data_IF_802639424612
#
_entry.id   IF_802639424612
#
_cell.length_a   1.000
_cell.length_b   1.000
_cell.length_c   1.000
_cell.angle_alpha   90.00
_cell.angle_beta   90.00
_cell.angle_gamma   90.00
#
_symmetry.space_group_name_H-M   'P 1'
#
loop_
_entity.id
_entity.type
_entity.pdbx_description
1 polymer ?
#
# COMPACT_ATOMS: atom_id res chain seq x y z
N UNK A 1 -6.38 23.55 17.95
CA UNK A 1 -5.36 23.42 18.03
C UNK A 1 -4.86 23.10 19.72
N UNK A 2 -4.21 22.21 19.84
CA UNK A 2 -3.55 21.73 21.06
C UNK A 2 -2.05 22.92 21.05
N UNK A 3 -1.04 22.92 22.72
CA UNK A 3 0.05 23.75 22.76
C UNK A 3 0.82 22.56 22.26
N UNK A 4 0.47 21.30 21.89
CA UNK A 4 1.27 20.31 21.55
C UNK A 4 1.48 20.36 20.26
N UNK A 5 0.27 20.16 19.45
CA UNK A 5 0.18 20.34 18.41
C UNK A 5 1.45 21.66 17.56
N UNK A 6 1.07 23.22 18.56
CA UNK A 6 2.07 23.57 17.99
C UNK A 6 3.20 23.78 17.67
N UNK A 7 3.87 22.80 19.07
CA UNK A 7 5.47 22.79 18.95
C UNK A 7 5.87 21.72 17.96
N UNK A 8 4.39 21.20 17.55
CA UNK A 8 5.19 19.90 16.60
C UNK A 8 5.25 20.43 15.16
N UNK A 9 4.63 21.62 15.32
CA UNK A 9 4.33 22.33 13.50
C UNK A 9 5.64 23.12 13.56
N UNK A 10 6.03 23.50 14.84
CA UNK A 10 7.71 24.61 14.31
C UNK A 10 8.32 23.78 14.42
N UNK A 11 8.55 22.50 15.19
CA UNK A 11 9.75 21.59 14.83
C UNK A 11 9.90 20.70 13.83
N UNK A 12 8.81 20.35 12.77
CA UNK A 12 8.87 20.08 11.96
C UNK A 12 9.18 20.68 10.53
N UNK A 13 9.25 22.01 10.98
CA UNK A 13 9.55 23.06 9.53
C UNK A 13 11.18 23.26 10.20
N UNK A 14 11.60 23.06 11.28
CA UNK A 14 12.71 23.22 11.49
C UNK A 14 13.51 22.07 10.96
N UNK A 15 13.09 20.79 11.52
CA UNK A 15 13.69 19.51 11.08
C UNK A 15 13.31 19.82 9.33
N UNK A 16 12.79 20.33 8.51
CA UNK A 16 12.22 19.87 7.50
C UNK A 16 13.14 20.78 6.35
N UNK A 17 13.78 21.95 7.05
CA UNK A 17 15.07 23.09 6.69
C UNK A 17 16.18 22.36 6.86
N UNK A 18 16.80 21.36 7.93
CA UNK A 18 18.02 20.65 8.38
C UNK A 18 17.70 19.74 7.20
N UNK A 19 16.82 18.43 7.23
CA UNK A 19 17.17 17.80 6.10
C UNK A 19 17.70 18.51 4.42
N UNK A 20 16.80 19.53 3.96
CA UNK A 20 16.89 20.06 3.09
C UNK A 20 18.61 20.59 2.81
N UNK A 21 19.01 21.27 3.66
CA UNK A 21 20.46 21.49 3.84
C UNK A 21 21.34 20.61 3.80
N UNK A 22 20.95 19.30 4.65
CA UNK A 22 21.41 18.03 4.93
C UNK A 22 21.62 17.26 3.20
N UNK A 23 20.65 17.19 2.53
CA UNK A 23 20.41 16.98 1.54
C UNK A 23 21.16 17.47 0.04
N UNK A 24 21.49 18.71 0.17
CA UNK A 24 22.01 20.07 -0.50
C UNK A 24 23.63 19.02 -0.59
N UNK A 25 23.81 19.28 0.74
CA UNK A 25 25.49 18.53 1.40
C UNK A 25 25.84 17.52 0.49
N UNK A 26 24.73 16.68 0.57
CA UNK A 26 25.20 15.01 0.04
C UNK A 26 23.52 14.73 -0.99
N UNK A 27 23.91 15.20 -1.97
CA UNK A 27 22.92 14.77 -2.80
C UNK A 27 22.98 13.54 -3.64
N UNK A 28 24.08 12.96 -3.49
CA UNK A 28 24.88 11.80 -4.25
C UNK A 28 25.42 10.96 -3.21
N UNK A 29 24.26 10.42 -2.39
CA UNK A 29 24.51 9.29 -1.22
C UNK A 29 24.95 8.52 -2.02
N UNK A 30 26.49 7.99 -1.46
CA UNK A 30 27.30 6.92 -1.95
C UNK A 30 26.71 5.36 -1.74
N UNK A 31 26.28 4.68 -2.44
CA UNK A 31 26.45 2.90 -2.06
C UNK A 31 26.18 2.25 -1.02
N UNK A 32 27.57 2.51 -0.65
CA UNK A 32 27.93 1.82 0.92
C UNK A 32 27.05 2.45 2.18
N UNK A 33 26.57 3.87 1.55
CA UNK A 33 26.14 4.23 2.77
C UNK A 33 24.36 4.26 2.75
N UNK A 34 24.17 3.79 1.53
CA UNK A 34 22.82 3.62 1.25
C UNK A 34 22.28 2.26 1.60
N UNK A 35 23.41 1.01 1.94
CA UNK A 35 23.65 0.06 1.96
C UNK A 35 23.94 0.01 3.85
N UNK A 36 24.23 0.30 4.06
CA UNK A 36 24.52 0.85 6.27
C UNK A 36 23.16 1.22 6.48
N UNK A 37 22.49 2.12 5.76
CA UNK A 37 20.79 2.38 5.92
C UNK A 37 19.97 1.42 5.76
N UNK A 38 19.55 0.61 4.98
CA UNK A 38 19.27 -0.54 4.78
C UNK A 38 19.40 -1.65 5.84
N UNK A 39 20.69 -1.97 6.17
CA UNK A 39 20.83 -2.70 6.97
C UNK A 39 20.59 -1.95 8.58
N UNK A 40 20.76 -1.19 9.21
CA UNK A 40 20.13 -0.43 10.02
C UNK A 40 18.26 -0.46 10.27
N UNK A 41 17.90 -0.29 9.09
CA UNK A 41 15.97 -0.79 9.29
C UNK A 41 16.32 -2.46 9.09
N UNK A 42 16.61 -2.86 8.86
CA UNK A 42 16.78 -4.38 9.13
C UNK A 42 17.22 -4.80 10.16
N UNK A 43 18.04 -3.99 10.88
CA UNK A 43 18.68 -4.99 12.34
C UNK A 43 17.34 -4.45 13.63
N UNK A 44 17.35 -3.09 13.59
CA UNK A 44 16.14 -2.49 13.75
C UNK A 44 14.35 -3.34 14.49
N UNK A 45 14.38 -3.50 13.01
CA UNK A 45 13.26 -4.54 12.64
C UNK A 45 13.39 -6.75 13.36
N UNK A 46 14.65 -6.19 13.65
CA UNK A 46 14.89 -8.03 14.29
C UNK A 46 15.14 -7.70 15.76
N UNK A 47 15.91 -6.51 16.29
CA UNK A 47 16.03 -6.15 17.44
C UNK A 47 15.39 -5.75 18.16
N UNK A 48 13.94 -5.06 17.89
CA UNK A 48 12.71 -4.55 18.38
C UNK A 48 11.21 -5.90 17.91
N UNK A 49 12.05 -6.83 17.49
CA UNK A 49 10.59 -7.74 17.07
C UNK A 49 9.40 -7.87 18.38
N UNK A 50 10.10 -8.01 19.50
CA UNK A 50 8.86 -8.23 20.80
C UNK A 50 8.12 -6.94 21.07
N UNK A 51 8.62 -5.79 21.19
CA UNK A 51 8.32 -4.31 21.19
C UNK A 51 7.22 -4.03 19.83
N UNK A 52 7.75 -4.17 19.12
CA UNK A 52 6.36 -4.30 17.76
C UNK A 52 5.06 -4.74 18.07
N UNK A 53 5.20 -6.12 18.33
CA UNK A 53 3.97 -6.83 18.68
C UNK A 53 3.81 -6.35 20.25
N UNK A 54 4.24 -6.07 20.86
CA UNK A 54 3.47 -5.87 22.33
C UNK A 54 3.28 -4.02 22.13
N UNK A 55 3.53 -3.04 20.90
CA UNK A 55 3.20 -1.92 20.96
C UNK A 55 1.76 -2.13 20.03
N UNK A 56 1.85 -3.54 19.02
CA UNK A 56 0.66 -3.21 18.35
C UNK A 56 -0.74 -3.96 19.22
N UNK A 57 0.19 -4.80 19.99
CA UNK A 57 -1.28 -5.29 20.91
C UNK A 57 -2.16 -4.41 22.22
N UNK A 58 -0.94 -3.20 22.35
CA UNK A 58 -1.53 -2.51 23.16
C UNK A 58 -2.41 -1.39 22.31
N UNK A 59 -2.20 -0.51 21.29
CA UNK A 59 -2.95 -0.14 20.22
C UNK A 59 -4.28 -0.74 19.89
N UNK A 60 -4.27 -1.93 19.33
CA UNK A 60 -5.73 -2.57 18.77
C UNK A 60 -6.32 -2.83 19.92
N UNK A 61 -5.93 -2.97 21.51
CA UNK A 61 -6.42 -3.94 22.93
C UNK A 61 -6.28 -5.66 22.46
N UNK A 62 -6.43 -6.36 21.70
CA UNK A 62 -5.81 -6.72 21.20
C UNK A 62 -5.43 -7.43 19.86
N UNK A 63 -4.26 -7.50 19.54
CA UNK A 63 -3.99 -8.24 18.20
C UNK A 63 -3.30 -8.79 18.03
N UNK A 64 -3.09 -10.27 17.66
CA UNK A 64 -2.47 -11.58 17.04
C UNK A 64 -0.39 -11.18 16.95
N UNK A 65 0.20 -11.73 18.16
CA UNK A 65 1.40 -11.78 18.18
C UNK A 65 1.76 -12.66 16.53
N UNK A 66 1.61 -13.76 15.83
CA UNK A 66 1.84 -14.44 15.06
C UNK A 66 1.33 -13.44 13.65
N UNK A 67 0.45 -12.75 13.50
CA UNK A 67 0.00 -12.07 12.57
C UNK A 67 1.02 -10.70 11.97
N UNK A 68 1.30 -10.39 13.59
CA UNK A 68 2.19 -9.07 13.60
C UNK A 68 3.44 -9.70 12.86
N UNK A 69 3.84 -10.74 13.68
CA UNK A 69 5.22 -11.57 12.91
C UNK A 69 4.88 -11.61 11.70
N UNK A 70 4.35 -12.33 10.95
CA UNK A 70 3.99 -12.56 9.70
C UNK A 70 4.38 -11.13 9.30
N UNK A 71 3.27 -10.39 9.15
CA UNK A 71 2.72 -9.12 8.37
C UNK A 71 3.59 -8.61 8.12
N UNK A 72 4.24 -7.74 9.31
CA UNK A 72 5.49 -6.93 9.47
C UNK A 72 6.63 -6.92 9.92
N UNK A 73 6.62 -7.91 10.68
CA UNK A 73 8.32 -8.27 11.05
C UNK A 73 8.83 -9.19 9.87
N UNK A 74 8.59 -10.05 9.45
CA UNK A 74 9.16 -11.02 8.81
C UNK A 74 8.93 -10.55 7.28
N UNK A 75 7.85 -9.91 7.02
CA UNK A 75 7.71 -8.87 5.53
C UNK A 75 9.07 -8.09 5.28
N UNK A 76 9.01 -6.72 6.18
CA UNK A 76 10.31 -6.05 6.33
C UNK A 76 11.24 -6.63 6.57
N UNK A 77 11.94 -7.73 7.16
CA UNK A 77 13.18 -8.29 6.94
C UNK A 77 13.20 -8.85 5.81
N UNK A 78 12.33 -9.33 5.10
CA UNK A 78 12.58 -10.15 3.69
C UNK A 78 12.80 -8.82 2.39
N UNK A 79 12.04 -7.55 2.68
CA UNK A 79 11.99 -6.47 2.02
C UNK A 79 13.22 -6.04 1.92
N UNK A 80 14.02 -5.75 3.06
CA UNK A 80 15.09 -5.20 3.20
C UNK A 80 16.39 -6.08 2.67
N UNK A 81 16.12 -7.15 2.70
CA UNK A 81 17.34 -8.40 2.49
C UNK A 81 17.28 -8.08 0.80
N UNK A 82 15.70 -7.92 0.35
CA UNK A 82 15.38 -8.14 -1.17
C UNK A 82 16.23 -6.61 -1.79
N UNK A 83 15.81 -5.38 -0.97
CA UNK A 83 16.28 -4.25 -1.14
C UNK A 83 17.81 -4.36 -1.32
N UNK A 84 18.97 -4.97 -0.05
CA UNK A 84 20.07 -4.72 0.00
C UNK A 84 20.45 -5.41 -1.13
N UNK A 85 20.10 -6.49 -1.79
CA UNK A 85 20.72 -7.34 -2.44
C UNK A 85 20.60 -6.71 -4.07
N UNK A 86 19.72 -6.28 -4.50
CA UNK A 86 19.30 -5.61 -5.65
C UNK A 86 19.59 -3.77 -6.12
N UNK A 87 20.20 -3.41 -4.66
CA UNK A 87 19.95 -2.08 -4.96
C UNK A 87 21.72 -1.36 -6.00
N UNK A 88 22.84 -2.64 -5.94
CA UNK A 88 23.65 -1.84 -6.73
C UNK A 88 23.09 -2.13 -8.12
N UNK A 89 22.06 -2.97 -8.85
CA UNK A 89 21.76 -3.02 -10.09
C UNK A 89 20.93 -1.99 -10.57
N UNK A 90 19.98 -1.01 -9.65
CA UNK A 90 19.31 -0.52 -9.65
C UNK A 90 19.21 0.74 -9.92
N UNK A 91 20.84 1.03 -9.15
CA UNK A 91 21.97 2.44 -9.08
C UNK A 91 22.50 2.42 -10.12
N UNK A 92 22.77 1.45 -11.56
CA UNK A 92 23.22 1.46 -12.22
C UNK A 92 22.39 2.48 -13.51
N UNK A 93 23.62 2.81 -14.68
CA UNK A 93 23.05 4.06 -15.05
C UNK A 93 21.82 2.46 -16.53
N UNK A 94 20.99 3.27 -16.66
CA UNK A 94 20.50 2.29 -17.81
C UNK A 94 20.74 2.78 -19.06
N UNK A 95 21.53 2.31 -20.37
CA UNK A 95 21.77 2.52 -21.38
C UNK A 95 20.68 2.94 -22.37
N UNK A 96 20.12 3.42 -23.37
CA UNK A 96 19.56 3.72 -24.61
C UNK A 96 20.11 3.45 -25.85
N UNK A 97 19.35 3.44 -26.31
CA UNK A 97 20.07 3.12 -28.01
C UNK A 97 20.21 4.47 -28.78
N UNK A 98 20.79 4.68 -29.29
CA UNK A 98 20.93 6.59 -29.71
C UNK A 98 20.86 6.00 -31.13
N UNK A 99 20.14 6.82 -32.10
CA UNK A 99 19.44 6.57 -33.43
C UNK A 99 21.30 7.35 -34.31
N UNK A 100 21.09 6.55 -35.73
CA UNK A 100 22.18 6.32 -36.25
C UNK A 100 22.58 8.23 -36.35
N UNK A 101 22.03 8.91 -37.28
CA UNK A 101 21.99 10.04 -37.45
C UNK A 101 22.55 10.98 -36.32
N UNK A 102 22.69 10.81 -35.18
CA UNK A 102 23.18 11.32 -33.59
C UNK A 102 24.39 10.68 -32.75
N UNK A 103 25.17 9.83 -33.50
CA UNK A 103 26.04 9.03 -33.69
C UNK A 103 26.94 9.96 -33.58
N UNK A 104 28.33 9.97 -32.77
CA UNK A 104 28.86 9.27 -31.86
C UNK A 104 28.63 9.44 -30.70
N UNK A 105 27.35 10.08 -30.19
CA UNK A 105 26.70 10.48 -29.09
C UNK A 105 26.18 8.90 -28.13
N UNK A 106 26.16 9.13 -26.61
CA UNK A 106 25.74 8.15 -25.82
C UNK A 106 24.36 8.84 -25.53
N UNK A 107 23.50 8.20 -24.93
CA UNK A 107 22.20 8.38 -23.97
C UNK A 107 22.37 7.09 -23.26
N UNK A 108 21.99 7.61 -21.79
CA UNK A 108 21.39 7.11 -20.60
C UNK A 108 20.55 7.56 -20.13
N UNK A 109 20.09 6.62 -19.02
CA UNK A 109 19.39 7.55 -18.11
C UNK A 109 20.19 6.96 -16.19
N UNK A 110 20.02 8.07 -16.08
CA UNK A 110 20.62 7.88 -14.41
C UNK A 110 19.09 8.01 -13.44
N UNK A 111 19.45 6.97 -12.26
CA UNK A 111 18.28 7.55 -11.05
C UNK A 111 19.09 8.31 -10.25
N UNK A 112 18.88 9.30 -9.95
CA UNK A 112 19.06 10.86 -8.90
C UNK A 112 18.14 10.40 -7.49
N UNK A 113 18.20 10.74 -6.53
CA UNK A 113 17.22 10.75 -5.10
C UNK A 113 16.68 12.08 -5.28
N UNK A 114 15.38 11.96 -5.37
CA UNK A 114 14.52 13.55 -5.20
C UNK A 114 14.85 14.61 -4.59
N UNK A 115 15.46 13.57 -2.85
CA UNK A 115 15.59 14.54 -1.89
C UNK A 115 14.53 14.32 -0.23
N UNK A 116 14.07 15.95 -0.31
CA UNK A 116 13.32 15.30 0.80
C UNK A 116 12.33 14.54 0.75
N UNK A 117 11.47 13.75 1.32
CA UNK A 117 10.24 13.14 1.23
C UNK A 117 9.52 13.01 2.48
N UNK A 118 7.98 13.35 2.40
CA UNK A 118 7.10 13.19 3.37
C UNK A 118 6.66 11.43 3.38
N UNK A 119 6.51 11.13 4.30
CA UNK A 119 5.64 9.86 4.11
C UNK A 119 4.57 9.34 5.46
N UNK A 120 3.00 9.64 5.09
CA UNK A 120 2.00 9.37 6.18
C UNK A 120 1.61 8.29 5.44
N UNK A 121 1.87 7.68 7.18
CA UNK A 121 1.24 5.63 7.01
C UNK A 121 0.28 6.20 8.18
N UNK A 122 -0.80 4.52 7.35
CA UNK A 122 -2.08 4.56 8.36
C UNK A 122 -1.71 3.38 9.52
N UNK A 123 -2.64 3.17 9.99
CA UNK A 123 -2.94 2.46 11.56
C UNK A 123 -2.94 0.87 11.38
N UNK A 124 -3.23 0.48 10.24
CA UNK A 124 -3.72 -1.41 10.23
C UNK A 124 -2.73 -1.99 10.09
N UNK A 125 -1.29 -1.85 9.68
CA UNK A 125 -0.28 -2.43 9.85
C UNK A 125 0.73 -1.42 9.64
N UNK A 126 0.81 -0.85 11.13
CA UNK A 126 1.41 0.35 11.32
C UNK A 126 2.99 0.38 10.73
N UNK A 127 3.76 -0.28 11.47
CA UNK A 127 5.07 -0.61 11.21
C UNK A 127 5.70 -0.90 9.89
N UNK A 128 4.98 -1.81 9.44
CA UNK A 128 5.51 -2.24 7.75
C UNK A 128 5.09 -1.25 7.04
N UNK A 129 3.82 -0.54 7.24
CA UNK A 129 3.15 0.20 5.79
C UNK A 129 4.68 2.03 6.34
N UNK A 130 4.51 2.31 7.46
CA UNK A 130 5.93 3.24 7.74
C UNK A 130 7.07 2.60 7.06
N UNK A 131 8.04 1.42 7.39
CA UNK A 131 9.34 1.12 7.26
C UNK A 131 9.62 0.71 5.82
N UNK A 132 8.33 0.10 4.92
CA UNK A 132 8.62 -0.27 3.77
C UNK A 132 8.55 1.43 2.99
N UNK A 133 7.66 2.20 2.94
CA UNK A 133 8.76 3.40 2.10
C UNK A 133 9.91 4.08 2.51
N UNK A 134 9.67 4.64 3.57
CA UNK A 134 11.14 4.58 4.79
C UNK A 134 12.43 3.85 3.62
N UNK A 135 12.41 2.39 3.52
CA UNK A 135 13.38 1.52 3.32
C UNK A 135 13.38 1.77 1.87
N UNK A 136 12.23 2.18 0.90
CA UNK A 136 12.64 2.45 -0.43
C UNK A 136 13.28 3.84 -0.72
N UNK A 137 12.73 4.71 0.24
CA UNK A 137 13.20 6.25 0.61
C UNK A 137 14.77 6.08 0.49
N UNK A 138 15.28 5.29 1.53
CA UNK A 138 16.22 5.42 2.24
C UNK A 138 17.33 4.69 0.70
N UNK A 139 17.05 3.73 0.17
CA UNK A 139 17.15 2.91 -0.73
C UNK A 139 17.95 3.94 -2.27
N UNK A 140 16.75 4.62 -2.72
CA UNK A 140 17.04 5.66 -3.10
C UNK A 140 17.59 7.02 -3.07
N UNK A 141 18.29 6.86 -1.25
CA UNK A 141 19.12 8.07 -1.23
C UNK A 141 18.50 9.44 -0.63
N UNK A 142 17.78 9.29 -0.59
CA UNK A 142 16.48 10.60 0.24
C UNK A 142 16.66 10.79 1.53
N UNK A 143 15.91 11.81 1.87
CA UNK A 143 15.82 12.37 3.63
C UNK A 143 14.33 11.95 3.81
N UNK A 144 14.10 11.44 4.66
CA UNK A 144 12.69 11.20 5.43
C UNK A 144 11.93 11.31 6.56
N UNK A 145 11.23 12.13 6.30
CA UNK A 145 10.09 12.82 7.37
C UNK A 145 8.69 12.01 7.17
N UNK A 146 8.59 11.21 8.34
CA UNK A 146 7.44 9.93 8.77
C UNK A 146 6.43 11.09 9.95
N UNK A 147 5.18 10.49 9.45
CA UNK A 147 3.97 11.42 10.19
C UNK A 147 3.21 9.89 10.42
N UNK A 148 3.29 9.01 11.49
CA UNK A 148 2.63 8.19 11.75
C UNK A 148 1.36 8.38 11.49
N UNK A 149 0.18 7.51 11.79
CA UNK A 149 -0.73 7.37 12.49
C UNK A 149 -1.32 7.47 13.90
N UNK A 150 -2.17 8.57 14.36
CA UNK A 150 -2.62 8.61 15.92
C UNK A 150 -3.36 7.60 16.32
N UNK A 151 -4.07 7.12 15.06
CA UNK A 151 -4.46 5.74 15.80
C UNK A 151 -3.99 4.66 16.26
N UNK A 152 -2.69 4.54 16.40
CA UNK A 152 -1.50 3.83 17.32
C UNK A 152 -0.26 4.42 17.81
N UNK A 153 -0.55 4.65 18.90
CA UNK A 153 0.07 5.90 19.49
C UNK A 153 1.49 5.27 19.88
N UNK A 154 1.46 3.88 20.39
CA UNK A 154 2.17 3.31 21.01
C UNK A 154 3.09 2.91 19.91
N UNK A 155 2.86 2.30 18.83
CA UNK A 155 3.95 2.22 17.84
C UNK A 155 4.18 3.00 17.33
N UNK A 156 3.84 4.61 17.03
CA UNK A 156 4.27 5.49 16.50
C UNK A 156 5.78 6.16 17.62
N UNK A 157 5.11 5.86 18.84
CA UNK A 157 6.46 6.43 20.03
C UNK A 157 7.65 5.07 19.53
N UNK A 158 7.09 4.12 19.46
CA UNK A 158 8.28 2.89 19.47
C UNK A 158 9.09 3.30 17.82
N UNK A 159 8.49 3.65 17.18
CA UNK A 159 9.25 3.52 16.03
C UNK A 159 10.34 4.91 15.90
N UNK A 160 9.37 6.16 16.07
CA UNK A 160 10.33 7.12 16.73
C UNK A 160 11.36 7.21 17.66
N UNK A 161 11.61 6.18 18.65
CA UNK A 161 12.75 5.86 19.68
C UNK A 161 13.43 4.60 18.79
N UNK A 162 13.00 3.80 17.91
CA UNK A 162 13.86 2.91 16.88
C UNK A 162 14.50 3.73 16.25
N UNK A 163 14.14 4.77 15.16
CA UNK A 163 14.73 5.68 14.16
C UNK A 163 15.81 5.99 14.83
N UNK A 164 15.65 6.72 15.78
CA UNK A 164 16.50 7.71 16.82
C UNK A 164 17.38 6.83 16.96
N UNK A 165 17.97 5.67 17.17
CA UNK A 165 18.77 4.89 17.37
C UNK A 165 19.96 5.03 16.52
N UNK A 166 19.73 5.09 15.19
CA UNK A 166 20.74 5.07 14.13
C UNK A 166 20.24 6.08 13.09
N UNK A 167 19.82 7.18 13.17
CA UNK A 167 19.75 7.67 12.48
C UNK A 167 19.23 9.33 12.99
N UNK A 168 19.65 10.51 12.79
CA UNK A 168 19.79 11.79 13.14
C UNK A 168 18.96 12.42 12.42
N UNK A 169 17.71 13.21 12.67
CA UNK A 169 16.39 13.88 12.41
C UNK A 169 16.83 14.57 10.81
N UNK A 170 17.98 14.83 10.94
CA UNK A 170 18.42 15.60 9.54
C UNK A 170 18.68 14.43 8.37
N UNK A 171 17.98 13.33 8.49
CA UNK A 171 18.28 12.07 7.80
C UNK A 171 17.08 11.50 7.92
N UNK A 172 16.68 10.78 8.97
CA UNK A 172 15.24 10.45 9.37
C UNK A 172 13.96 10.64 10.53
N UNK A 173 13.19 11.85 10.73
CA UNK A 173 12.52 12.00 11.36
C UNK A 173 11.30 11.61 11.43
N UNK A 174 10.72 11.33 12.79
CA UNK A 174 9.42 10.85 12.92
C UNK A 174 8.74 12.17 13.86
N UNK A 175 7.57 12.43 13.17
CA UNK A 175 6.67 14.23 13.28
C UNK A 175 5.38 12.96 14.28
N UNK A 176 4.91 13.29 15.31
CA UNK A 176 4.13 13.02 16.07
C UNK A 176 2.86 13.73 16.26
N UNK A 177 1.47 13.89 16.07
CA UNK A 177 0.51 14.60 16.38
C UNK A 177 -0.86 14.21 15.57
N UNK A 178 -1.67 14.83 15.92
CA UNK A 178 -3.20 14.50 15.37
C UNK A 178 -3.39 14.95 13.66
N UNK A 179 -4.70 15.12 13.66
CA UNK A 179 -4.97 16.14 12.24
C UNK A 179 -4.39 17.13 11.76
N UNK A 180 -4.43 18.12 12.87
CA UNK A 180 -3.81 19.50 12.37
C UNK A 180 -2.65 19.32 12.26
N UNK A 181 -1.60 18.27 13.19
CA UNK A 181 -0.12 18.24 12.82
C UNK A 181 -0.03 17.79 11.02
N UNK A 182 -0.67 16.28 10.79
CA UNK A 182 -0.94 15.62 9.65
C UNK A 182 -1.24 17.05 8.48
N UNK A 183 -2.46 17.87 8.67
CA UNK A 183 -2.40 18.83 7.68
C UNK A 183 -1.76 20.09 7.01
N UNK A 184 -0.77 20.11 8.40
CA UNK A 184 0.42 21.31 8.42
C UNK A 184 1.24 20.30 7.81
N UNK A 185 1.45 18.62 7.80
CA UNK A 185 2.79 18.12 7.03
C UNK A 185 2.41 18.07 5.40
N UNK A 186 1.41 18.22 5.50
CA UNK A 186 1.11 17.62 3.95
C UNK A 186 1.28 19.55 3.05
N UNK A 187 1.62 20.68 3.80
CA UNK A 187 1.99 21.96 2.85
C UNK A 187 3.45 22.19 3.59
N UNK A 188 3.65 21.22 3.47
CA UNK A 188 5.62 21.26 3.25
C UNK A 188 6.14 20.89 1.66
N UNK A 189 6.41 21.75 1.75
CA UNK A 189 7.66 21.75 -0.02
C UNK A 189 8.29 20.39 -0.45
N UNK A 190 7.91 19.29 0.03
CA UNK A 190 8.68 17.86 -0.35
C UNK A 190 8.82 17.94 -1.11
N UNK A 191 9.71 17.09 -2.27
CA UNK A 191 10.56 16.69 -3.24
C UNK A 191 9.78 15.61 -3.74
N UNK A 192 8.76 14.86 -2.82
CA UNK A 192 8.16 13.66 -2.64
C UNK A 192 7.07 13.08 -1.66
N UNK A 193 6.09 13.09 -1.28
CA UNK A 193 4.96 13.12 -0.92
C UNK A 193 4.09 11.70 -0.66
N UNK A 194 4.52 10.76 0.09
CA UNK A 194 4.13 9.46 0.01
C UNK A 194 2.76 9.55 1.26
N UNK A 195 1.38 8.50 0.74
CA UNK A 195 0.58 8.47 1.61
C UNK A 195 -0.13 7.65 1.55
N UNK A 196 -0.43 6.93 2.60
CA UNK A 196 -1.06 5.34 2.30
C UNK A 196 -2.26 5.28 3.75
N UNK A 197 -3.70 5.26 3.00
CA UNK A 197 -4.80 5.73 4.12
C UNK A 197 -6.19 5.73 2.87
N UNK A 198 -7.15 6.49 3.74
CA UNK A 198 -8.43 6.30 2.83
C UNK A 198 -8.56 7.22 1.94
N UNK A 199 -9.27 7.14 1.00
CA UNK A 199 -9.35 7.89 -0.59
C UNK A 199 -9.73 9.16 -0.05
N UNK A 200 -10.88 9.44 0.96
CA UNK A 200 -10.94 11.01 0.95
C UNK A 200 -9.90 11.76 2.01
N UNK A 201 -9.20 11.29 2.65
CA UNK A 201 -7.86 11.73 3.18
C UNK A 201 -6.94 12.18 1.69
N UNK A 202 -6.51 11.08 0.91
CA UNK A 202 -5.52 11.12 -0.46
C UNK A 202 -6.15 12.19 -1.20
N UNK A 203 -7.26 12.52 -1.47
CA UNK A 203 -8.18 13.44 -1.96
C UNK A 203 -7.40 14.91 -1.66
N UNK A 204 -7.43 15.15 0.08
CA UNK A 204 -7.04 16.00 0.78
C UNK A 204 -5.28 16.61 0.58
N UNK A 205 -4.49 15.47 0.77
CA UNK A 205 -3.32 15.57 0.84
C UNK A 205 -2.77 15.37 -0.92
N UNK A 206 -3.83 15.26 -2.05
CA UNK A 206 -3.16 15.47 -2.65
C UNK A 206 -3.38 16.68 -3.57
N UNK A 207 -4.46 17.61 -2.83
CA UNK A 207 -4.44 19.10 -3.28
C UNK A 207 -3.88 19.75 -2.56
N UNK A 208 -3.37 19.76 -1.17
CA UNK A 208 -2.34 20.23 -0.64
C UNK A 208 -0.70 20.08 -1.37
N UNK A 209 -0.47 19.00 -1.77
CA UNK A 209 0.56 18.83 -2.31
C UNK A 209 0.74 19.56 -4.04
N UNK A 210 -0.49 19.56 -4.15
CA UNK A 210 -0.32 20.59 -5.67
C UNK A 210 -0.03 22.24 -5.42
N UNK A 211 -0.28 22.26 -4.48
CA UNK A 211 -0.04 24.02 -4.24
C UNK A 211 1.57 24.35 -4.34
N UNK A 212 2.65 23.46 -3.84
CA UNK A 212 3.71 23.17 -4.29
C UNK A 212 4.48 22.68 -5.21
N UNK A 213 3.43 22.03 -6.33
CA UNK A 213 3.69 21.02 -7.09
C UNK A 213 4.98 19.63 -6.86
N UNK A 214 4.22 19.45 -5.53
CA UNK A 214 4.94 18.13 -4.77
C UNK A 214 4.05 16.93 -5.78
N UNK A 215 5.33 16.05 -6.40
CA UNK A 215 4.68 14.61 -6.82
C UNK A 215 3.99 13.95 -5.72
N UNK A 216 2.79 13.26 -6.02
CA UNK A 216 2.51 12.63 -4.96
C UNK A 216 2.57 10.53 -5.56
N UNK A 217 2.74 9.97 -4.02
CA UNK A 217 2.21 8.98 -4.13
C UNK A 217 0.93 8.54 -3.28
N UNK A 218 0.20 7.84 -4.00
CA UNK A 218 -1.25 7.64 -3.15
C UNK A 218 -1.52 5.66 -3.19
N UNK A 219 -1.68 5.17 -2.22
CA UNK A 219 -1.95 3.95 -1.92
C UNK A 219 -3.04 4.11 -0.86
N UNK A 220 -4.24 4.07 -1.36
CA UNK A 220 -5.80 3.78 -1.33
C UNK A 220 -6.29 2.28 -0.67
N UNK A 221 -7.59 2.78 -0.75
CA UNK A 221 -8.34 1.13 -0.31
C UNK A 221 -9.18 1.10 -1.83
N UNK A 222 -10.36 0.99 -1.35
CA UNK A 222 -11.59 0.65 -1.94
C UNK A 222 -12.23 -0.84 -2.35
N UNK A 223 -13.84 -1.09 -2.58
CA UNK A 223 -13.80 -2.43 -2.71
C UNK A 223 -13.33 -3.30 -3.44
N UNK A 224 -12.20 -4.36 -2.83
CA UNK A 224 -11.62 -5.15 -4.02
C UNK A 224 -12.84 -6.47 -3.70
N UNK A 225 -12.96 -6.56 -5.03
CA UNK A 225 -13.65 -7.73 -5.84
C UNK A 225 -13.21 -9.16 -5.78
N UNK A 226 -14.20 -10.22 -5.00
CA UNK A 226 -13.91 -11.84 -5.50
C UNK A 226 -14.77 -11.94 -7.04
N UNK A 227 -14.56 -12.35 -7.66
CA UNK A 227 -15.39 -13.07 -8.96
C UNK A 227 -14.82 -14.44 -9.29
N UNK A 228 -15.60 -15.45 -8.97
CA UNK A 228 -15.76 -17.07 -8.62
C UNK A 228 -16.51 -17.48 -10.20
N UNK A 229 -15.56 -17.73 -11.46
CA UNK A 229 -15.81 -18.98 -12.50
C UNK A 229 -17.08 -19.87 -11.51
N UNK A 230 -18.28 -20.36 -12.97
CA UNK A 230 -18.60 -21.55 -12.24
C UNK A 230 -17.61 -23.10 -12.06
N UNK A 231 -16.62 -23.35 -12.92
CA UNK A 231 -15.80 -24.45 -13.12
C UNK A 231 -14.78 -24.32 -11.65
N UNK A 232 -14.73 -22.92 -10.50
CA UNK A 232 -14.09 -23.63 -9.60
C UNK A 232 -14.85 -24.17 -8.12
N UNK A 233 -14.31 -24.92 -7.25
CA UNK A 233 -14.94 -25.82 -6.48
C UNK A 233 -15.56 -24.63 -5.29
N UNK A 234 -16.78 -24.33 -4.91
CA UNK A 234 -17.24 -23.38 -3.79
C UNK A 234 -16.66 -23.65 -2.74
N UNK A 235 -16.17 -24.86 -2.54
CA UNK A 235 -16.01 -25.35 -0.30
C UNK A 235 -14.24 -24.47 -0.69
N UNK A 236 -13.62 -24.53 -1.73
CA UNK A 236 -11.99 -24.62 -2.00
C UNK A 236 -12.10 -22.83 -1.78
N UNK A 237 -13.17 -22.09 -2.72
CA UNK A 237 -12.95 -20.66 -2.58
C UNK A 237 -13.46 -20.35 -1.15
N UNK A 238 -14.69 -20.92 -0.56
CA UNK A 238 -14.69 -20.36 1.15
C UNK A 238 -13.61 -20.45 1.92
N UNK A 239 -12.47 -21.56 1.90
CA UNK A 239 -11.36 -21.73 2.66
C UNK A 239 -10.42 -21.01 2.62
N UNK A 240 -10.76 -20.81 1.24
CA UNK A 240 -8.89 -19.45 1.08
C UNK A 240 -9.73 -18.05 1.35
N UNK A 241 -10.73 -17.38 0.76
CA UNK A 241 -11.67 -16.33 1.95
C UNK A 241 -11.60 -16.28 2.68
N UNK A 242 -11.62 -17.23 3.62
CA UNK A 242 -11.30 -17.33 5.04
C UNK A 242 -10.40 -16.20 5.53
N UNK A 243 -9.10 -16.95 5.47
CA UNK A 243 -7.61 -16.23 5.51
C UNK A 243 -7.75 -14.87 5.04
N UNK A 244 -7.76 -14.40 4.01
CA UNK A 244 -8.10 -13.37 3.33
C UNK A 244 -8.84 -12.55 3.54
N UNK A 245 -9.88 -12.62 4.35
CA UNK A 245 -10.72 -11.86 4.73
C UNK A 245 -10.36 -11.46 6.11
N UNK A 246 -10.25 -12.78 7.07
CA UNK A 246 -10.48 -12.52 8.37
C UNK A 246 -8.84 -12.36 9.40
N UNK A 247 -7.86 -12.29 8.70
CA UNK A 247 -6.58 -11.54 9.13
C UNK A 247 -6.65 -10.57 9.30
N UNK A 248 -6.27 -9.99 10.08
CA UNK A 248 -6.16 -8.84 10.62
C UNK A 248 -7.80 -8.27 11.02
N UNK A 249 -8.39 -9.14 11.12
CA UNK A 249 -10.13 -9.01 11.46
C UNK A 249 -10.67 -7.96 10.19
N UNK A 250 -10.02 -8.38 8.81
CA UNK A 250 -10.27 -7.56 7.95
C UNK A 250 -9.98 -6.27 7.44
N UNK A 251 -9.37 -5.56 8.42
CA UNK A 251 -8.82 -4.39 8.59
C UNK A 251 -7.62 -3.96 7.76
N UNK A 252 -7.38 -4.00 6.11
CA UNK A 252 -6.77 -4.65 5.38
C UNK A 252 -7.33 -4.37 3.71
N UNK A 253 -6.31 -2.90 3.66
CA UNK A 253 -6.59 -2.82 2.02
C UNK A 253 -7.26 -3.53 0.88
N UNK A 254 -6.50 -4.83 1.09
CA UNK A 254 -6.52 -5.38 0.06
C UNK A 254 -7.27 -6.79 0.53
N UNK A 255 -7.98 -6.55 1.76
CA UNK A 255 -8.94 -8.19 2.30
C UNK A 255 -9.49 -8.02 1.04
N UNK A 256 -10.76 -9.21 0.57
CA UNK A 256 -11.38 -9.24 -0.12
C UNK A 256 -12.86 -8.53 0.36
N UNK A 257 -13.45 -7.68 -0.39
CA UNK A 257 -14.56 -6.74 0.20
C UNK A 257 -15.83 -7.15 -0.15
N UNK A 258 -16.25 -8.03 -1.42
CA UNK A 258 -17.07 -8.67 -1.28
C UNK A 258 -16.48 -9.79 -2.33
N UNK A 259 -18.10 -10.87 -2.50
CA UNK A 259 -17.60 -12.23 -3.23
C UNK A 259 -18.73 -11.96 -4.38
N UNK A 260 -18.56 -12.22 -5.39
CA UNK A 260 -19.17 -12.62 -6.75
C UNK A 260 -19.71 -14.34 -7.06
N UNK A 261 -20.55 -14.73 -6.77
CA UNK A 261 -20.57 -16.38 -6.82
C UNK A 261 -21.22 -16.92 -8.03
N UNK A 262 -21.45 -17.81 -8.72
CA UNK A 262 -22.47 -18.26 -9.95
C UNK A 262 -23.65 -18.41 -9.06
N UNK A 263 -24.37 -18.11 -9.76
CA UNK A 263 -26.21 -18.62 -8.61
C UNK A 263 -25.83 -20.34 -8.25
N UNK A 264 -26.70 -20.24 -6.95
CA UNK A 264 -26.52 -21.32 -6.16
C UNK A 264 -25.76 -22.13 -5.54
N UNK A 265 -24.11 -21.02 -5.61
CA UNK A 265 -23.37 -21.17 -4.76
C UNK A 265 -22.70 -20.32 -3.81
N UNK A 266 -23.21 -19.40 -3.34
CA UNK A 266 -23.28 -17.90 -2.45
C UNK A 266 -23.23 -18.80 -0.74
N UNK A 267 -24.27 -19.69 -1.08
CA UNK A 267 -24.45 -20.70 0.34
C UNK A 267 -23.01 -21.44 0.89
N UNK A 268 -22.37 -22.31 -0.27
CA UNK A 268 -21.47 -22.90 -0.22
C UNK A 268 -20.38 -22.51 0.24
N UNK A 269 -19.96 -21.29 -0.29
CA UNK A 269 -18.74 -20.45 -0.32
C UNK A 269 -18.77 -19.50 1.38
N UNK A 270 -20.35 -19.32 1.57
CA UNK A 270 -20.42 -18.83 2.67
C UNK A 270 -20.09 -19.86 4.07
N UNK A 271 -21.05 -20.92 4.06
CA UNK A 271 -20.98 -22.03 4.99
C UNK A 271 -19.46 -22.83 5.13
N UNK A 272 -18.43 -22.63 3.93
CA UNK A 272 -17.30 -23.03 4.38
C UNK A 272 -16.27 -22.12 4.86
N UNK A 273 -16.20 -20.57 4.71
CA UNK A 273 -15.75 -19.44 4.97
C UNK A 273 -15.59 -19.75 6.61
N UNK A 274 -16.94 -19.74 6.72
CA UNK A 274 -17.38 -19.48 8.50
C UNK A 274 -17.05 -21.15 9.35
N UNK A 275 -17.08 -21.86 8.29
CA UNK A 275 -16.69 -23.70 9.00
C UNK A 275 -14.86 -23.02 9.23
N UNK A 276 -14.04 -22.98 7.90
CA UNK A 276 -12.87 -22.74 8.01
C UNK A 276 -12.04 -21.46 9.17
N UNK A 277 -13.49 -20.63 9.23
CA UNK A 277 -13.07 -19.31 10.55
C UNK A 277 -13.33 -19.79 11.59
N UNK A 278 -14.35 -20.63 12.00
CA UNK A 278 -14.34 -22.04 12.87
C UNK A 278 -13.25 -22.32 13.45
N UNK A 279 -13.02 -23.06 12.61
CA UNK A 279 -11.58 -24.16 12.76
C UNK A 279 -10.45 -23.24 13.28
N UNK A 280 -9.80 -22.26 12.71
CA UNK A 280 -9.24 -21.75 12.64
C UNK A 280 -9.00 -20.30 14.33
N UNK A 281 -10.50 -19.98 14.80
CA UNK A 281 -10.78 -19.10 15.87
C UNK A 281 -11.99 -20.25 16.41
N UNK A 282 -11.82 -21.44 17.33
CA UNK A 282 -12.80 -22.06 17.80
C UNK A 282 -13.76 -21.10 18.68
N UNK A 283 -13.46 -20.49 19.24
CA UNK A 283 -14.00 -18.98 20.07
C UNK A 283 -13.12 -17.69 19.89
N UNK A 284 -13.47 -17.09 19.33
CA UNK A 284 -13.09 -16.23 18.39
C UNK A 284 -12.94 -14.74 19.69
N UNK A 285 -13.84 -15.15 20.17
CA UNK A 285 -14.13 -13.51 21.10
C UNK A 285 -13.24 -13.64 22.16
N UNK A 286 -12.65 -14.50 22.80
CA UNK A 286 -11.39 -15.04 23.66
C UNK A 286 -10.06 -15.12 23.19
N UNK A 287 -10.20 -15.50 21.93
CA UNK A 287 -9.20 -15.75 20.95
C UNK A 287 -7.77 -14.62 21.08
N UNK A 288 -6.68 -14.71 21.49
CA UNK A 288 -5.51 -13.67 21.47
C UNK A 288 -5.17 -13.51 19.78
N UNK A 289 -5.53 -14.53 18.85
CA UNK A 289 -4.74 -14.93 17.66
C UNK A 289 -6.38 -13.69 16.71
N UNK A 290 -7.10 -13.91 17.25
CA UNK A 290 -7.94 -13.08 16.27
C UNK A 290 -8.23 -11.46 16.82
N UNK A 291 -7.53 -10.50 15.92
CA UNK A 291 -7.60 -9.29 16.20
C UNK A 291 -8.61 -8.59 16.06
N UNK A 292 -9.07 -7.39 17.47
CA UNK A 292 -10.12 -6.48 17.26
C UNK A 292 -9.91 -5.35 16.61
N UNK A 293 -11.29 -4.57 16.28
CA UNK A 293 -11.05 -3.32 15.40
C UNK A 293 -10.77 -2.04 16.41
N UNK A 294 -9.74 -1.63 15.76
CA UNK A 294 -9.00 -0.63 15.90
C UNK A 294 -9.33 0.54 17.06
N UNK A 295 -10.43 1.03 16.95
CA UNK A 295 -11.02 2.13 17.80
C UNK A 295 -13.05 1.65 18.07
N UNK A 296 -13.41 2.87 18.59
CA UNK A 296 -14.85 2.32 19.08
C UNK A 296 -15.63 2.73 18.08
N UNK A 297 -15.25 3.88 17.13
CA UNK A 297 -16.03 4.59 16.16
C UNK A 297 -15.83 3.52 14.87
N UNK A 298 -14.63 2.63 14.40
CA UNK A 298 -14.54 1.75 13.72
C UNK A 298 -15.12 0.32 13.84
N UNK A 299 -15.55 0.37 15.30
CA UNK A 299 -16.45 -1.06 15.80
C UNK A 299 -17.94 -0.07 15.55
N UNK A 300 -18.59 0.88 15.50
CA UNK A 300 -19.49 1.12 16.34
C UNK A 300 -20.27 0.81 14.76
N UNK A 301 -19.69 1.42 13.87
CA UNK A 301 -19.52 1.50 11.96
C UNK A 301 -19.92 0.23 11.78
N UNK A 302 -19.53 -0.81 11.57
CA UNK A 302 -19.04 -2.06 11.61
C UNK A 302 -20.53 -3.00 11.97
N UNK A 303 -20.86 -2.71 13.26
CA UNK A 303 -21.87 -3.52 13.61
C UNK A 303 -22.96 -2.63 13.50
N UNK A 304 -23.38 -1.65 13.13
CA UNK A 304 -24.26 -0.36 12.35
C UNK A 304 -24.48 -1.14 10.91
N UNK A 305 -23.43 -1.45 9.61
CA UNK A 305 -23.71 -2.07 9.08
C UNK A 305 -24.20 -3.54 8.66
N UNK A 306 -23.82 -4.84 10.06
CA UNK A 306 -24.37 -5.66 10.25
C UNK A 306 -26.09 -5.55 10.21
N UNK A 307 -25.89 -4.80 11.15
CA UNK A 307 -27.75 -4.49 11.51
C UNK A 307 -28.60 -3.76 10.21
N UNK A 308 -28.09 -2.59 9.86
CA UNK A 308 -28.29 -2.60 8.41
C UNK A 308 -29.00 -3.49 7.82
N UNK A 309 -28.06 -4.29 7.43
CA UNK A 309 -27.98 -5.72 6.27
C UNK A 309 -29.30 -6.63 6.89
N UNK A 310 -29.13 -6.96 8.22
CA UNK A 310 -30.34 -7.40 8.83
C UNK A 310 -31.47 -6.89 8.77
N UNK A 311 -32.04 -5.59 9.06
CA UNK A 311 -32.92 -5.02 9.01
C UNK A 311 -33.39 -4.83 7.83
N UNK A 312 -32.54 -5.29 6.50
CA UNK A 312 -32.92 -5.41 4.96
C UNK A 312 -33.25 -6.66 4.81
N UNK A 313 -33.35 -7.50 6.05
CA UNK A 313 -33.59 -8.75 5.38
C UNK A 313 -32.39 -10.11 4.67
N UNK A 314 -31.36 -9.27 4.79
CA UNK A 314 -30.24 -10.45 4.47
C UNK A 314 -30.09 -11.79 5.54
N UNK A 315 -29.29 -12.42 4.61
CA UNK A 315 -29.04 -13.60 5.68
C UNK A 315 -27.63 -13.24 6.36
N UNK A 316 -27.62 -13.36 7.68
CA UNK A 316 -26.23 -13.66 7.98
C UNK A 316 -25.61 -14.99 8.59
N UNK A 317 -24.72 -15.16 7.96
CA UNK A 317 -23.74 -16.16 8.99
C UNK A 317 -22.55 -15.75 9.82
N UNK A 318 -22.84 -15.94 10.78
CA UNK A 318 -21.77 -15.79 11.90
C UNK A 318 -20.75 -17.15 12.38
N UNK A 319 -19.44 -16.88 12.80
CA UNK A 319 -18.69 -17.94 13.74
C UNK A 319 -19.19 -18.05 14.97
N UNK A 320 -19.25 -19.21 15.64
CA UNK A 320 -19.67 -19.22 17.23
C UNK A 320 -18.97 -18.57 18.03
N UNK A 321 -19.18 -18.57 19.44
CA UNK A 321 -17.96 -17.89 20.38
C UNK A 321 -18.99 -17.59 21.20
N UNK A 322 -18.14 -16.90 22.53
CA UNK A 322 -18.48 -16.35 23.72
C UNK A 322 -19.00 -15.08 23.36
N UNK A 323 -19.08 -14.37 24.25
CA UNK A 323 -19.25 -12.69 24.79
C UNK A 323 -17.71 -12.16 24.82
N UNK A 324 -17.21 -11.31 23.68
CA UNK A 324 -16.19 -10.81 23.78
C UNK A 324 -16.21 -9.40 25.08
N UNK A 325 -17.37 -9.46 25.41
CA UNK A 325 -17.08 -8.07 26.88
C UNK A 325 -16.85 -7.20 26.29
N UNK A 326 -16.30 -6.21 26.54
CA UNK A 326 -14.95 -4.82 26.16
C UNK A 326 -14.28 -4.58 25.39
N UNK A 327 -13.84 -5.66 24.80
CA UNK A 327 -12.78 -6.31 23.49
C UNK A 327 -13.82 -5.67 21.94
N UNK A 328 -12.96 -5.06 21.52
CA UNK A 328 -13.63 -4.31 20.36
C UNK A 328 -13.32 -5.49 19.04
N UNK A 329 -14.13 -6.92 19.63
CA UNK A 329 -14.03 -7.97 18.21
C UNK A 329 -15.40 -7.91 18.03
N UNK A 330 -15.78 -8.46 16.38
CA UNK A 330 -16.70 -8.61 15.65
C UNK A 330 -16.67 -10.16 15.29
N UNK A 331 -17.74 -11.05 15.74
CA UNK A 331 -17.53 -12.33 14.84
C UNK A 331 -17.54 -12.25 13.32
N UNK A 332 -16.66 -13.10 13.20
CA UNK A 332 -16.63 -13.32 11.53
C UNK A 332 -17.66 -13.47 11.07
N UNK A 333 -18.34 -12.30 9.97
CA UNK A 333 -19.37 -12.64 9.83
C UNK A 333 -19.54 -12.63 8.01
N UNK A 334 -20.63 -13.05 7.58
CA UNK A 334 -20.85 -13.54 6.18
C UNK A 334 -22.30 -13.14 6.06
N UNK A 335 -22.26 -11.99 5.13
CA UNK A 335 -23.73 -11.40 4.59
C UNK A 335 -23.71 -11.89 3.15
N UNK A 336 -25.17 -12.75 3.21
CA UNK A 336 -25.94 -13.44 1.70
C UNK A 336 -26.50 -12.17 1.17
N UNK A 337 -26.50 -12.18 -0.34
CA UNK A 337 -27.36 -11.13 -0.95
C UNK A 337 -27.41 -9.86 -0.27
N UNK A 338 -26.91 -9.06 0.28
CA UNK A 338 -27.62 -8.18 1.00
C UNK A 338 -27.78 -6.69 -0.39
N UNK A 339 -28.26 -5.95 0.17
CA UNK A 339 -29.26 -5.38 -1.12
C UNK A 339 -27.96 -4.48 -1.89
N UNK A 340 -27.85 -3.94 -3.28
CA UNK A 340 -26.56 -3.00 -3.85
C UNK A 340 -26.11 -2.04 -3.60
N UNK A 341 -27.21 -1.06 -2.88
CA UNK A 341 -27.67 0.45 -2.46
C UNK A 341 -27.39 0.32 -0.81
N UNK A 342 -26.90 -0.80 -0.08
CA UNK A 342 -26.69 -0.70 1.35
C UNK A 342 -25.37 -0.25 1.47
N UNK A 343 -25.15 0.30 2.25
CA UNK A 343 -23.29 0.94 3.17
C UNK A 343 -22.30 -0.50 3.15
N UNK A 344 -22.86 -1.70 3.24
CA UNK A 344 -21.51 -2.72 3.00
C UNK A 344 -21.43 -3.01 1.33
N UNK A 345 -22.62 -2.38 0.28
CA UNK A 345 -22.09 -2.26 -1.20
C UNK A 345 -21.42 -1.42 -1.38
N UNK A 346 -21.86 -0.10 -0.66
CA UNK A 346 -20.97 1.37 -1.36
C UNK A 346 -19.82 1.55 -1.21
N UNK A 347 -19.68 1.79 0.81
CA UNK A 347 -18.35 2.08 1.04
C UNK A 347 -17.83 0.60 1.86
N UNK A 348 -16.14 1.18 1.68
CA UNK A 348 -15.21 0.23 2.11
C UNK A 348 -15.36 -0.42 3.22
N UNK A 349 -15.70 -1.72 3.51
CA UNK A 349 -15.96 -2.50 5.09
C UNK A 349 -14.70 -2.36 5.89
N UNK A 350 -13.57 -2.89 5.38
CA UNK A 350 -12.33 -3.08 6.20
C UNK A 350 -12.57 -3.05 7.80
N UNK A 351 -13.12 -4.56 8.27
CA UNK A 351 -13.47 -5.09 8.81
C UNK A 351 -14.05 -6.37 8.55
N UNK A 352 -14.46 -7.49 9.58
CA UNK A 352 -14.41 -8.90 9.43
C UNK A 352 -16.28 -9.24 9.25
N UNK A 353 -16.21 -8.75 7.84
CA UNK A 353 -18.23 -8.46 7.31
C UNK A 353 -17.69 -8.58 5.84
N UNK A 354 -17.83 -10.38 5.58
CA UNK A 354 -17.78 -10.65 3.73
C UNK A 354 -19.51 -10.73 3.43
N UNK A 355 -19.84 -9.79 2.13
CA UNK A 355 -21.07 -9.45 1.37
C UNK A 355 -21.22 -10.58 0.32
N UNK A 356 -21.99 -11.83 -0.09
CA UNK A 356 -21.47 -12.69 -0.92
C UNK A 356 -22.88 -12.31 -1.65
N UNK A 357 -22.78 -12.13 -3.27
CA UNK A 357 -23.57 -12.04 -3.92
C UNK A 357 -23.88 -13.09 -5.29
N UNK A 358 -24.77 -13.35 -5.62
CA UNK A 358 -24.85 -14.20 -7.06
C UNK A 358 -24.67 -13.27 -8.31
N UNK A 359 -24.31 -13.99 -9.23
CA UNK A 359 -23.77 -13.53 -10.35
C UNK A 359 -24.90 -14.15 -11.35
N UNK A 360 -25.03 -13.44 -12.95
CA UNK A 360 -26.05 -14.58 -14.19
C UNK A 360 -24.38 -14.66 -15.04
N UNK A 361 -23.35 -15.02 -14.79
CA UNK A 361 -22.20 -15.16 -15.69
C UNK A 361 -21.48 -14.42 -15.45
N UNK A 362 -20.16 -14.36 -16.01
CA UNK A 362 -18.86 -13.60 -16.10
C UNK A 362 -19.15 -12.19 -16.42
N UNK A 363 -19.84 -12.02 -17.38
CA UNK A 363 -19.69 -10.46 -18.06
C UNK A 363 -20.89 -9.59 -16.91
N UNK A 364 -21.66 -10.42 -16.37
CA UNK A 364 -22.71 -9.47 -15.35
C UNK A 364 -21.60 -9.27 -14.35
N UNK A 365 -20.81 -10.13 -13.95
CA UNK A 365 -20.04 -10.28 -12.58
C UNK A 365 -18.52 -8.75 -12.85
N UNK A 366 -18.22 -9.38 -13.89
CA UNK A 366 -17.60 -8.13 -14.52
C UNK A 366 -17.87 -6.28 -14.99
N UNK A 367 -19.48 -7.13 -15.44
CA UNK A 367 -20.06 -5.23 -15.18
C UNK A 367 -20.48 -4.27 -14.14
N UNK A 368 -20.83 -5.67 -13.26
CA UNK A 368 -20.90 -4.75 -11.25
C UNK A 368 -19.64 -4.25 -10.90
N UNK A 369 -18.34 -4.78 -11.38
CA UNK A 369 -16.84 -4.88 -11.08
C UNK A 369 -17.03 -3.00 -11.71
N UNK A 370 -16.58 -3.32 -12.94
CA UNK A 370 -16.76 -1.90 -13.60
C UNK A 370 -17.86 -0.97 -13.57
N UNK A 371 -18.77 -1.02 -13.11
CA UNK A 371 -19.84 0.05 -12.30
C UNK A 371 -19.17 0.59 -11.04
N UNK A 372 -18.66 -0.12 -10.55
CA UNK A 372 -17.96 0.85 -8.88
C UNK A 372 -16.42 1.38 -9.85
N UNK A 373 -15.98 2.47 -8.38
CA UNK A 373 -14.34 2.78 -8.66
C UNK A 373 -13.65 1.39 -8.74
N UNK A 374 -12.40 1.75 -9.56
CA UNK A 374 -11.29 1.07 -9.35
C UNK A 374 -10.67 0.67 -8.42
N UNK A 375 -10.67 -0.74 -8.19
CA UNK A 375 -10.05 -1.29 -6.61
C UNK A 375 -8.53 -1.50 -6.92
N UNK A 376 -7.93 -1.81 -5.61
CA UNK A 376 -6.51 -1.92 -5.22
C UNK A 376 -5.94 -3.26 -5.20
N UNK A 377 -6.96 -4.32 -5.28
CA UNK A 377 -6.83 -6.07 -5.80
C UNK A 377 -8.31 -6.28 -5.96
N UNK A 378 -8.08 -7.31 -7.16
CA UNK A 378 -9.35 -8.10 -7.73
C UNK A 378 -8.93 -9.59 -7.74
N UNK A 379 -10.09 -10.56 -7.23
CA UNK A 379 -9.16 -11.90 -7.38
C UNK A 379 -10.15 -12.61 -8.20
N UNK A 380 -9.44 -13.52 -8.25
CA UNK A 380 -10.14 -14.23 -9.88
C UNK A 380 -10.37 -16.02 -9.33
N UNK A 381 -11.19 -16.58 -9.34
CA UNK A 381 -11.37 -17.62 -8.60
C UNK A 381 -11.75 -18.43 -9.94
N UNK A 382 -10.78 -19.78 -10.61
CA UNK A 382 -11.23 -20.22 -12.09
C UNK A 382 -10.03 -21.30 -12.46
N UNK A 383 -10.83 -22.60 -12.56
CA UNK A 383 -9.88 -23.67 -12.92
C UNK A 383 -9.26 -23.56 -14.18
N UNK A 384 -10.11 -22.65 -15.21
CA UNK A 384 -9.66 -22.62 -16.75
C UNK A 384 -8.34 -21.13 -16.71
N UNK A 385 -7.51 -21.33 -17.01
CA UNK A 385 -6.63 -20.30 -17.56
C UNK A 385 -7.41 -19.39 -18.40
N UNK A 386 -7.85 -19.80 -19.21
CA UNK A 386 -8.37 -18.92 -20.10
C UNK A 386 -9.42 -17.76 -19.86
N UNK A 387 -10.30 -18.69 -18.77
CA UNK A 387 -11.71 -17.82 -18.19
C UNK A 387 -11.11 -17.20 -16.92
N UNK A 388 -9.56 -17.09 -16.72
CA UNK A 388 -9.43 -16.69 -15.36
C UNK A 388 -8.51 -15.14 -16.38
N UNK A 389 -7.82 -15.44 -17.40
CA UNK A 389 -7.58 -14.43 -18.83
C UNK A 389 -8.36 -13.18 -18.79
N UNK A 390 -9.72 -14.14 -19.27
CA UNK A 390 -10.72 -13.34 -19.78
C UNK A 390 -11.49 -12.13 -18.36
N UNK A 391 -11.11 -12.60 -17.26
CA UNK A 391 -11.43 -12.04 -16.00
C UNK A 391 -10.96 -10.87 -15.93
N UNK A 392 -9.23 -10.75 -16.19
CA UNK A 392 -8.18 -10.36 -15.76
C UNK A 392 -8.13 -8.90 -17.15
N UNK A 393 -8.60 -9.63 -18.04
CA UNK A 393 -8.68 -8.95 -19.38
C UNK A 393 -10.16 -7.70 -19.34
N UNK A 394 -11.11 -7.97 -18.91
CA UNK A 394 -12.15 -7.77 -19.11
C UNK A 394 -12.47 -6.27 -18.04
N UNK A 395 -11.33 -6.52 -16.93
CA UNK A 395 -11.76 -5.68 -15.46
C UNK A 395 -9.95 -4.98 -15.51
N UNK A 396 -10.23 -3.80 -14.45
CA UNK A 396 -9.22 -2.89 -13.85
C UNK A 396 -9.08 -2.89 -12.50
N UNK A 397 -7.88 -3.37 -11.79
CA UNK A 397 -7.30 -3.06 -10.52
C UNK A 397 -6.10 -2.52 -10.91
N UNK A 398 -5.99 -2.09 -9.36
CA UNK A 398 -4.23 -1.59 -8.65
C UNK A 398 -3.15 -3.30 -8.93
N UNK A 399 -3.73 -4.33 -8.27
CA UNK A 399 -3.29 -5.80 -8.54
C UNK A 399 -4.47 -6.89 -8.32
N UNK A 400 -3.75 -8.00 -9.21
CA UNK A 400 -4.96 -9.40 -9.25
C UNK A 400 -4.09 -10.56 -8.80
N UNK A 401 -4.83 -11.55 -8.23
CA UNK A 401 -4.41 -12.37 -8.05
C UNK A 401 -5.05 -13.94 -8.41
N UNK A 402 -5.23 -15.23 -8.74
CA UNK A 402 -6.04 -16.00 -9.47
C UNK A 402 -5.77 -17.21 -8.27
N UNK A 403 -6.69 -17.37 -7.45
CA UNK A 403 -7.25 -18.68 -6.82
C UNK A 403 -6.69 -18.60 -5.74
N UNK A 404 -6.42 -17.39 -5.04
CA UNK A 404 -5.84 -17.27 -3.83
C UNK A 404 -5.93 -15.49 -3.73
N UNK A 405 -6.07 -15.06 -2.14
CA UNK A 405 -5.90 -13.48 -1.83
C UNK A 405 -5.24 -12.85 -1.22
N UNK A 406 -4.54 -11.73 -1.39
CA UNK A 406 -3.50 -11.07 -0.96
C UNK A 406 -2.26 -11.25 -1.25
N UNK A 407 -1.96 -12.56 -1.72
CA UNK A 407 -0.41 -13.24 -1.98
C UNK A 407 0.59 -11.95 -3.05
N UNK A 408 -0.15 -12.03 -3.46
CA UNK A 408 0.27 -10.33 -4.41
C UNK A 408 1.71 -9.73 -3.90
N UNK A 409 0.77 -9.14 -2.66
CA UNK A 409 2.13 -8.48 -1.73
C UNK A 409 2.96 -8.90 -1.31
N UNK A 410 3.31 -10.23 -1.32
CA UNK A 410 4.40 -10.67 -0.50
C UNK A 410 5.62 -10.95 -1.69
N UNK A 411 5.51 -10.45 -3.28
CA UNK A 411 6.08 -10.78 -4.23
C UNK A 411 7.18 -9.29 -3.79
N UNK A 412 8.10 -9.26 -3.71
CA UNK A 412 8.84 -8.05 -4.16
C UNK A 412 9.22 -7.16 -5.05
N UNK A 413 9.33 -8.03 -6.21
CA UNK A 413 9.38 -7.89 -7.52
C UNK A 413 8.11 -7.48 -8.82
N UNK A 414 6.74 -6.92 -7.78
CA UNK A 414 5.80 -6.81 -8.53
C UNK A 414 5.29 -5.36 -7.89
N UNK A 415 4.94 -4.64 -8.62
CA UNK A 415 4.91 -3.44 -8.29
C UNK A 415 3.37 -3.71 -7.73
N UNK A 416 3.15 -2.88 -6.65
CA UNK A 416 1.97 -2.77 -5.54
C UNK A 416 1.44 -1.17 -5.20
N UNK A 417 0.41 -0.89 -6.25
CA UNK A 417 -0.02 0.21 -5.70
C UNK A 417 -1.53 0.30 -6.40
N UNK A 418 -2.41 1.10 -6.43
CA UNK A 418 -3.64 1.41 -6.85
C UNK A 418 -3.67 2.40 -8.62
N UNK A 419 -4.86 2.49 -8.83
CA UNK A 419 -5.54 2.94 -10.09
C UNK A 419 -7.27 3.66 -9.72
N UNK A 420 -6.47 4.93 -10.62
CA UNK A 420 -7.80 5.68 -10.02
C UNK A 420 -8.21 6.56 -8.71
N UNK A 421 -9.26 5.41 -8.14
CA UNK A 421 -9.74 5.74 -6.60
C UNK A 421 -9.23 5.24 -5.68
N UNK A 422 -8.24 4.38 -6.42
CA UNK A 422 -7.43 3.10 -5.40
C UNK A 422 -6.03 3.80 -4.94
N UNK A 423 -5.78 4.45 -5.71
CA UNK A 423 -4.57 5.33 -5.59
C UNK A 423 -3.97 5.78 -7.14
N UNK A 424 -2.57 5.96 -7.03
CA UNK A 424 -1.68 6.51 -8.09
C UNK A 424 -0.21 6.34 -7.55
N UNK A 425 0.93 5.93 -8.36
CA UNK A 425 2.24 5.15 -8.54
C UNK A 425 1.75 3.74 -8.09
N UNK A 426 2.99 3.42 -7.65
CA UNK A 426 3.63 1.70 -7.14
C UNK A 426 4.75 1.93 -6.40
N UNK A 427 4.96 0.95 -5.39
CA UNK A 427 5.72 0.90 -4.62
C UNK A 427 6.22 -0.68 -4.62
N UNK A 428 7.59 -1.25 -3.79
CA UNK A 428 8.27 -2.51 -3.95
C UNK A 428 9.10 -2.47 -4.30
N UNK A 429 10.15 -3.07 -4.07
CA UNK A 429 11.60 -3.64 -4.66
C UNK A 429 11.61 -2.32 -5.16
N UNK A 430 12.73 -2.61 -6.67
CA UNK A 430 12.98 -1.51 -7.61
C UNK A 430 11.62 -0.04 -8.12
N UNK A 431 10.67 -0.65 -7.80
CA UNK A 431 9.53 0.44 -8.27
C UNK A 431 9.36 1.37 -6.96
N UNK A 432 9.61 0.90 -5.42
CA UNK A 432 9.68 1.70 -4.50
C UNK A 432 11.18 2.84 -5.00
N UNK A 433 12.16 1.90 -5.07
CA UNK A 433 13.40 2.84 -5.74
C UNK A 433 13.16 3.87 -6.49
N UNK A 434 11.96 3.47 -7.82
CA UNK A 434 11.83 4.48 -9.01
C UNK A 434 10.89 5.65 -8.01
N UNK A 435 10.24 5.34 -7.19
CA UNK A 435 9.48 6.50 -7.08
C UNK A 435 10.21 7.33 -6.12
N UNK A 436 10.95 6.64 -5.06
CA UNK A 436 11.52 8.26 -4.61
C UNK A 436 12.96 8.61 -5.73
N UNK A 437 13.24 8.24 -7.05
CA UNK A 437 14.41 8.85 -7.88
C UNK A 437 13.49 9.29 -8.69
N UNK A 438 14.43 10.42 -9.38
CA UNK A 438 14.12 11.15 -10.39
C UNK A 438 15.35 10.44 -12.03
N UNK A 439 14.33 10.19 -12.50
CA UNK A 439 15.07 9.43 -14.11
C UNK A 439 15.97 10.40 -14.99
N UNK A 440 16.64 10.91 -14.76
CA UNK A 440 17.65 11.95 -15.48
C UNK A 440 17.92 11.73 -16.88
N UNK A 441 17.40 11.61 -17.80
CA UNK A 441 17.95 11.39 -19.31
C UNK A 441 19.24 12.36 -19.40
N UNK A 442 20.26 11.72 -20.37
CA UNK A 442 21.93 12.33 -20.23
C UNK A 442 22.16 11.99 -21.93
N UNK A 443 22.33 12.70 -22.27
CA UNK A 443 23.34 12.79 -23.50
C UNK A 443 24.08 13.11 -23.90
N UNK A 444 25.76 12.55 -24.24
CA UNK A 444 26.89 13.03 -24.05
C UNK A 444 27.34 13.07 -25.91
N UNK A 445 27.69 13.81 -26.21
CA UNK A 445 28.26 13.90 -27.97
C UNK A 445 30.37 14.38 -27.29
N UNK A 446 30.99 14.00 -28.28
CA UNK A 446 31.98 14.51 -28.21
C UNK A 446 31.91 16.10 -28.47
N UNK A 447 33.27 16.55 -28.38
CA UNK A 447 33.57 17.87 -28.82
C UNK A 447 33.08 18.21 -29.70
N UNK A 448 33.58 17.52 -31.23
CA UNK A 448 33.24 17.52 -32.60
C UNK A 448 32.01 16.48 -32.60
N UNK A 449 30.51 16.91 -33.01
CA UNK A 449 29.35 16.10 -33.25
C UNK A 449 29.15 16.92 -34.27
N UNK A 450 28.81 15.67 -35.86
CA UNK A 450 27.67 15.85 -36.33
C UNK A 450 26.71 16.89 -36.82
N UNK A 451 26.05 16.98 -35.64
CA UNK A 451 24.75 17.71 -35.58
C UNK A 451 25.19 19.37 -35.79
N UNK A 452 26.72 19.81 -36.01
CA UNK A 452 26.63 21.11 -36.68
C UNK A 452 26.30 20.80 -38.50
N UNK A 453 26.25 19.94 -38.90
CA UNK A 453 25.84 19.93 -40.05
C UNK A 453 23.69 20.18 -40.71
N UNK A 454 23.35 20.38 -39.14
CA UNK A 454 22.13 20.15 -39.59
C UNK A 454 22.15 21.85 -38.60
N UNK A 455 22.69 22.70 -38.50
CA UNK A 455 22.47 24.03 -37.76
C UNK A 455 22.63 25.08 -39.23
N UNK A 456 22.00 26.25 -38.57
CA UNK A 456 22.03 27.44 -39.50
C UNK A 456 23.70 27.86 -40.21
N UNK A 457 24.29 28.51 -41.27
CA UNK A 457 23.22 28.21 -42.18
C UNK A 457 23.16 27.42 -42.62
N UNK A 458 21.49 26.70 -42.95
CA UNK A 458 21.14 25.44 -43.82
C UNK A 458 21.57 25.63 -45.57
N UNK A 459 22.08 23.87 -45.68
CA UNK A 459 23.04 24.31 -46.86
C UNK A 459 22.60 22.38 -47.81
N UNK A 460 22.64 22.16 -48.82
CA UNK A 460 22.75 20.75 -49.42
C UNK A 460 23.02 19.49 -48.09
N UNK A 461 23.61 19.34 -47.20
CA UNK A 461 23.71 18.68 -47.09
C UNK A 461 22.85 18.52 -45.51
N UNK A 462 21.72 19.63 -45.19
CA UNK A 462 20.68 19.68 -44.39
C UNK A 462 19.90 19.02 -45.39
N UNK A 463 19.54 19.55 -46.36
CA UNK A 463 18.40 18.87 -47.33
C UNK A 463 18.39 17.24 -47.94
N UNK A 464 20.29 16.85 -47.69
CA UNK A 464 20.33 15.50 -48.04
C UNK A 464 19.98 14.79 -46.82
N UNK A 465 20.27 14.97 -45.77
CA UNK A 465 20.05 14.62 -43.97
C UNK A 465 18.50 14.72 -43.41
N UNK A 466 17.65 15.65 -43.94
CA UNK A 466 16.41 15.75 -43.96
C UNK A 466 15.27 15.67 -45.33
N UNK A 467 15.58 14.66 -46.30
CA UNK A 467 14.97 14.50 -47.10
C UNK A 467 14.27 13.25 -46.89
N UNK A 468 13.05 12.83 -46.57
CA UNK A 468 12.31 11.41 -46.24
C UNK A 468 12.11 10.96 -47.06
#
# INVERSE_FOLDING_TARGET
>A
MSDLDSKQIERMSAVFQAQKAAFEGERHRAYKDRIRDIDAIAALTVKHAEAIKDAAASDFGVRSRCETQLSEIAYMASAAKHTRRHLNSWMQKKKVAVPGNLKPGNAYIRREPKGVVGIISPWNYPFQLAFSPILAALAAGCRVMLKPSEFTPAMSDLMKSMLAEEFDENHVAVILGGPAVGEAFTKLPYDHLFYTGSTHVGRIVSKAAAENLTPVTLELGGKSPVIMADDFPAEKAGETLAFGKFLNAGQTCIAPDYVLTPKGKSRTVAESTIARVQKAYPDWATDEDYTAVVSDKHYERLNSMIEEARSAGAEILQAEGSDPGNARKIAPTVVLNPPEDSRLMQEEIFGPVLPILEHDGLDDAMKRVNAKDRPLALYVYAKSKKTARSVLEGTISGGAVVNNTMLHYSVEDLPFGGVGASGSGAYHGEYGFETFTHARSVFETPVWHPSRLIQPPYGKIFDMITKT
#
